data_IF_246676783668
#
_entry.id   IF_246676783668
#
_cell.length_a   1.000
_cell.length_b   1.000
_cell.length_c   1.000
_cell.angle_alpha   90.00
_cell.angle_beta   90.00
_cell.angle_gamma   90.00
#
_symmetry.space_group_name_H-M   'P 1'
#
loop_
_entity.id
_entity.type
_entity.pdbx_description
1 polymer ?
#
# COMPACT_ATOMS: atom_id res chain seq x y z
N UNK A 1 6.75 3.38 -0.33
CA UNK A 1 5.47 4.90 -0.75
C UNK A 1 4.62 4.76 0.78
N UNK A 2 4.49 4.00 1.30
CA UNK A 2 3.66 4.29 2.71
C UNK A 2 4.81 5.32 4.53
N UNK A 3 5.98 5.20 3.87
CA UNK A 3 6.80 5.63 4.80
C UNK A 3 7.12 7.13 4.59
N UNK A 4 6.78 6.99 3.01
CA UNK A 4 6.78 8.77 2.27
C UNK A 4 5.90 9.52 2.39
N UNK A 5 4.29 8.68 2.76
CA UNK A 5 3.31 9.39 3.01
C UNK A 5 2.83 9.70 4.31
N UNK A 6 3.78 8.78 5.29
CA UNK A 6 3.65 9.14 6.84
C UNK A 6 4.54 10.60 6.98
N UNK A 7 5.57 10.47 6.16
CA UNK A 7 6.21 11.81 6.23
C UNK A 7 5.81 13.12 5.99
N UNK A 8 4.68 12.95 5.49
CA UNK A 8 3.69 13.81 5.16
C UNK A 8 2.26 14.12 5.33
N UNK A 9 2.12 13.26 6.61
CA UNK A 9 1.09 13.13 6.90
C UNK A 9 -0.48 12.82 5.96
N UNK A 10 0.07 12.10 4.91
CA UNK A 10 -1.12 11.71 3.58
C UNK A 10 -1.23 10.51 4.49
N UNK A 11 -0.76 9.14 4.98
CA UNK A 11 -0.79 7.89 4.57
C UNK A 11 -2.33 7.65 4.69
N UNK A 12 -3.11 8.42 5.74
CA UNK A 12 -4.26 7.89 6.68
C UNK A 12 -5.36 8.87 5.57
N UNK A 13 -5.20 9.29 4.96
CA UNK A 13 -5.98 10.20 3.97
C UNK A 13 -5.92 9.28 2.71
N UNK A 14 -4.63 8.71 2.22
CA UNK A 14 -4.98 7.91 1.06
C UNK A 14 -5.26 6.54 1.41
N UNK A 15 -5.32 5.96 2.85
CA UNK A 15 -5.77 4.33 3.29
C UNK A 15 -7.99 4.87 3.33
N UNK A 16 -8.21 5.90 3.87
CA UNK A 16 -9.63 6.25 4.08
C UNK A 16 -9.74 6.25 2.33
N UNK A 17 -9.63 7.18 1.66
CA UNK A 17 -9.89 7.05 0.28
C UNK A 17 -10.79 9.09 0.50
N UNK A 18 -11.03 9.24 -0.38
CA UNK A 18 -11.80 10.62 -0.56
C UNK A 18 -13.13 10.08 -1.07
N UNK A 19 -14.38 10.78 -1.12
CA UNK A 19 -15.64 10.83 -1.63
C UNK A 19 -15.69 12.17 -1.37
N UNK A 20 -15.77 12.50 -2.77
CA UNK A 20 -16.49 14.28 -3.14
C UNK A 20 -18.08 14.14 -2.26
N UNK A 21 -17.93 15.68 -2.22
CA UNK A 21 -19.40 15.47 -1.39
C UNK A 21 -20.27 16.07 -2.02
N UNK A 22 -21.61 15.53 -2.28
CA UNK A 22 -22.80 15.45 -3.24
C UNK A 22 -23.18 16.55 -3.68
N UNK A 23 -23.23 17.43 -2.56
CA UNK A 23 -23.68 19.09 -2.78
C UNK A 23 -22.77 19.33 -1.93
N UNK A 24 -21.72 20.20 -2.35
CA UNK A 24 -20.65 21.25 -2.15
C UNK A 24 -21.34 22.20 -1.61
N UNK A 25 -22.54 22.61 -1.94
CA UNK A 25 -23.40 24.09 -1.21
C UNK A 25 -24.08 23.95 -0.40
N UNK A 26 -24.61 23.00 0.03
CA UNK A 26 -24.84 22.59 1.54
C UNK A 26 -23.88 22.55 2.82
N UNK A 27 -22.50 22.68 2.64
CA UNK A 27 -21.73 22.43 3.34
C UNK A 27 -21.82 23.62 4.56
N UNK A 28 -22.09 23.00 5.58
CA UNK A 28 -21.59 24.28 6.92
C UNK A 28 -20.30 25.05 6.42
N UNK A 29 -20.01 25.87 7.20
CA UNK A 29 -18.74 26.98 7.27
C UNK A 29 -17.96 26.00 8.10
N UNK A 30 -18.37 25.13 9.57
CA UNK A 30 -17.50 24.14 10.12
C UNK A 30 -17.01 23.12 8.78
N UNK A 31 -17.70 22.64 8.01
CA UNK A 31 -17.92 21.54 7.06
C UNK A 31 -16.65 22.09 5.96
N UNK A 32 -16.70 23.09 5.51
CA UNK A 32 -16.21 23.56 4.76
C UNK A 32 -14.51 23.72 4.38
N UNK A 33 -13.70 23.91 5.56
CA UNK A 33 -12.75 23.65 5.96
C UNK A 33 -12.09 22.12 5.90
N UNK A 34 -12.72 21.01 6.54
CA UNK A 34 -12.19 19.30 6.26
C UNK A 34 -12.31 19.12 5.27
N UNK A 35 -13.65 19.46 4.23
CA UNK A 35 -13.66 18.79 3.21
C UNK A 35 -12.55 19.43 1.84
N UNK A 36 -12.12 20.54 2.36
CA UNK A 36 -10.67 21.05 1.85
C UNK A 36 -9.90 20.58 1.96
N UNK A 37 -9.62 20.24 2.94
CA UNK A 37 -8.25 19.40 3.41
C UNK A 37 -8.17 17.99 3.26
N UNK A 38 -9.35 17.07 2.80
CA UNK A 38 -9.48 15.70 2.23
C UNK A 38 -8.94 15.80 1.00
N UNK A 39 -9.96 16.84 0.19
CA UNK A 39 -10.00 17.16 -1.35
C UNK A 39 -8.35 16.94 -1.44
N UNK A 40 -7.43 18.16 -0.72
CA UNK A 40 -6.57 18.59 -0.95
C UNK A 40 -5.64 17.39 -1.16
N UNK A 41 -5.28 16.88 0.45
CA UNK A 41 -4.56 15.26 0.74
C UNK A 41 -4.75 14.61 -0.56
N UNK A 42 -6.27 14.10 -1.26
CA UNK A 42 -6.24 13.13 -1.79
C UNK A 42 -5.23 13.86 -3.28
N UNK A 43 -5.29 14.82 -4.10
CA UNK A 43 -4.78 15.64 -5.09
C UNK A 43 -2.90 15.23 -5.16
N UNK A 44 -2.78 15.56 -3.50
CA UNK A 44 -1.42 15.44 -3.43
C UNK A 44 -1.01 14.05 -3.37
N UNK A 45 -1.32 13.09 -2.69
CA UNK A 45 -1.31 11.64 -2.65
C UNK A 45 -1.22 11.54 -4.12
N UNK A 46 -2.39 11.59 -4.96
CA UNK A 46 -2.29 10.80 -6.45
C UNK A 46 -1.27 12.06 -7.50
N UNK A 47 -1.08 12.99 -7.13
CA UNK A 47 0.27 13.98 -7.45
C UNK A 47 1.48 13.11 -7.31
N UNK A 48 1.92 12.27 -5.95
CA UNK A 48 2.89 11.59 -5.47
C UNK A 48 2.82 9.93 -5.79
N UNK A 49 1.75 9.34 -6.15
CA UNK A 49 1.82 8.31 -7.11
C UNK A 49 2.06 8.41 -8.68
N UNK A 50 1.70 9.50 -9.23
CA UNK A 50 1.78 9.71 -10.14
C UNK A 50 3.72 9.93 -11.02
N UNK A 51 4.09 10.59 -9.90
CA UNK A 51 5.39 11.21 -9.88
C UNK A 51 6.44 9.95 -9.76
N UNK A 52 5.98 8.77 -8.88
CA UNK A 52 6.79 8.05 -8.18
C UNK A 52 6.89 6.87 -9.03
N UNK A 53 5.74 6.75 -10.13
CA UNK A 53 5.69 5.41 -11.08
C UNK A 53 6.89 5.53 -12.50
N UNK A 54 7.11 4.58 -12.49
CA UNK A 54 7.74 4.80 -14.06
C UNK A 54 6.72 5.01 -15.28
N UNK A 55 7.34 5.59 -16.73
CA UNK A 55 6.22 6.07 -17.60
C UNK A 55 5.53 4.82 -18.07
N UNK A 56 6.03 3.20 -18.30
CA UNK A 56 5.52 2.68 -18.25
C UNK A 56 4.71 1.84 -17.50
N UNK A 57 3.93 2.24 -16.53
CA UNK A 57 3.33 1.97 -15.16
C UNK A 57 1.80 3.32 -15.45
N UNK A 58 2.51 4.66 -15.47
CA UNK A 58 1.57 5.35 -15.54
C UNK A 58 0.43 5.53 -16.44
N UNK A 59 0.46 5.09 -17.09
CA UNK A 59 -0.83 4.59 -18.10
C UNK A 59 -2.11 4.14 -17.44
N UNK A 60 -1.32 2.97 -16.33
CA UNK A 60 -2.63 2.27 -15.40
C UNK A 60 -3.14 2.86 -14.16
N UNK A 61 -2.40 3.91 -13.89
CA UNK A 61 -3.14 4.72 -12.85
C UNK A 61 -3.20 6.50 -13.23
N UNK A 62 -3.32 6.68 -14.68
CA UNK A 62 -3.83 8.12 -15.06
C UNK A 62 -5.10 8.56 -15.28
N UNK A 63 -5.82 7.31 -14.99
CA UNK A 63 -7.59 7.69 -15.17
C UNK A 63 -7.97 7.31 -13.90
N UNK A 64 -7.47 7.37 -12.34
CA UNK A 64 -8.12 7.02 -11.55
C UNK A 64 -8.09 8.61 -11.23
N UNK A 65 -9.21 8.67 -10.38
CA UNK A 65 -10.07 9.58 -10.50
C UNK A 65 -9.70 10.20 -8.23
N UNK A 66 -9.45 9.02 -7.57
CA UNK A 66 -8.43 9.33 -6.31
C UNK A 66 -7.52 8.17 -6.26
N UNK A 67 -6.76 8.94 -5.41
CA UNK A 67 -5.53 8.47 -4.92
C UNK A 67 -5.38 6.85 -4.50
N UNK A 68 -6.44 7.13 -3.96
CA UNK A 68 -6.92 5.69 -3.37
C UNK A 68 -7.19 4.11 -4.75
N UNK A 69 -7.94 5.08 -5.27
CA UNK A 69 -8.25 3.89 -6.51
C UNK A 69 -6.65 3.90 -7.27
N UNK A 70 -6.02 4.83 -7.21
CA UNK A 70 -4.49 4.73 -7.98
C UNK A 70 -3.87 3.43 -7.14
N UNK A 71 -3.68 4.10 -6.13
CA UNK A 71 -3.34 3.08 -4.80
C UNK A 71 -3.43 1.76 -5.23
N UNK A 72 -4.69 1.22 -5.15
CA UNK A 72 -5.88 -0.24 -5.07
C UNK A 72 -5.15 -0.46 -6.21
N UNK A 73 -5.16 0.10 -7.60
CA UNK A 73 -4.88 -0.29 -8.83
C UNK A 73 -2.88 -1.11 -8.90
N UNK A 74 -2.67 -0.07 -8.32
CA UNK A 74 -1.04 -0.59 -8.02
C UNK A 74 -0.71 -1.63 -6.92
N UNK A 75 -1.65 -2.04 -6.05
CA UNK A 75 -2.16 -2.91 -5.57
C UNK A 75 -2.25 -4.40 -6.20
N UNK A 76 -3.25 -4.13 -7.05
CA UNK A 76 -3.65 -5.44 -7.68
C UNK A 76 -2.75 -5.84 -8.73
N UNK A 77 -2.21 -5.08 -8.95
CA UNK A 77 -1.39 -5.39 -10.29
C UNK A 77 -0.11 -5.70 -9.89
N UNK A 78 0.43 -5.84 -8.89
CA UNK A 78 1.73 -5.91 -8.62
C UNK A 78 1.68 -7.00 -7.29
N UNK A 79 0.73 -7.09 -6.67
CA UNK A 79 0.73 -8.05 -5.39
C UNK A 79 -0.51 -9.01 -5.73
N UNK A 80 -1.43 -8.71 -6.79
CA UNK A 80 -2.49 -9.55 -7.10
C UNK A 80 -4.08 -8.93 -6.26
N UNK A 81 -5.20 -9.87 -6.49
CA UNK A 81 -6.24 -9.36 -5.71
C UNK A 81 -6.06 -9.76 -4.40
N UNK A 82 -7.08 -8.74 -3.08
CA UNK A 82 -7.03 -9.63 -1.89
C UNK A 82 -7.10 -10.74 -1.66
N UNK A 83 -7.64 -11.57 -2.48
CA UNK A 83 -7.47 -13.57 -2.47
C UNK A 83 -6.41 -13.67 -2.55
N UNK A 84 -5.86 -13.12 -4.09
CA UNK A 84 -4.70 -13.84 -4.02
C UNK A 84 -3.07 -13.40 -3.37
N UNK A 85 -3.53 -12.43 -2.44
CA UNK A 85 -2.68 -11.91 -1.80
C UNK A 85 -3.15 -13.08 -0.39
N UNK A 86 -3.93 -12.94 0.05
CA UNK A 86 -4.43 -14.06 1.36
C UNK A 86 -3.78 -15.12 1.19
N UNK A 87 -3.83 -16.18 -0.16
CA UNK A 87 -3.29 -17.11 -0.45
C UNK A 87 -1.74 -17.23 -0.42
N UNK A 88 -1.53 -16.47 -0.68
CA UNK A 88 0.24 -15.77 -0.56
C UNK A 88 0.63 -15.88 0.36
N UNK A 89 0.00 -15.22 1.46
CA UNK A 89 -0.08 -14.94 3.00
C UNK A 89 0.41 -16.21 3.24
N UNK A 90 -0.64 -17.22 3.08
CA UNK A 90 -0.85 -18.27 4.01
C UNK A 90 0.05 -19.29 3.42
N UNK A 91 0.38 -18.99 2.23
CA UNK A 91 1.57 -19.85 1.85
C UNK A 91 3.17 -19.88 2.37
N UNK A 92 3.38 -18.36 2.59
CA UNK A 92 4.71 -17.85 3.58
C UNK A 92 4.29 -17.81 4.89
N UNK A 93 3.36 -17.91 5.64
CA UNK A 93 3.24 -18.88 7.09
C UNK A 93 3.76 -20.46 7.01
N UNK A 94 3.05 -20.61 6.12
CA UNK A 94 3.48 -22.10 5.92
C UNK A 94 5.02 -22.41 5.84
N UNK A 95 5.36 -21.78 4.94
CA UNK A 95 6.83 -21.70 4.81
C UNK A 95 8.04 -21.63 5.82
N UNK A 96 7.62 -20.61 6.25
CA UNK A 96 8.09 -19.68 7.39
C UNK A 96 8.36 -21.00 8.74
N UNK A 97 6.65 -21.72 8.56
CA UNK A 97 6.71 -22.31 10.00
C UNK A 97 7.76 -23.82 9.47
N UNK A 98 7.75 -24.24 8.41
CA UNK A 98 8.44 -25.51 7.95
C UNK A 98 9.90 -25.01 7.59
N UNK A 99 10.59 -23.21 8.23
CA UNK A 99 11.64 -22.64 7.99
C UNK A 99 13.03 -23.57 8.57
N UNK A 100 13.86 -24.73 7.97
CA UNK A 100 14.55 -25.01 8.99
C UNK A 100 16.18 -25.04 8.23
N UNK A 101 17.21 -24.80 9.19
CA UNK A 101 18.54 -24.86 8.55
C UNK A 101 18.81 -26.17 7.91
N UNK A 102 19.80 -26.65 7.16
CA UNK A 102 20.32 -27.62 6.34
C UNK A 102 21.39 -27.56 6.59
N UNK A 103 22.07 -28.59 6.75
CA UNK A 103 23.36 -29.40 7.11
C UNK A 103 24.26 -28.28 6.07
N UNK A 104 24.35 -28.25 4.92
CA UNK A 104 24.94 -27.73 3.89
C UNK A 104 25.07 -26.39 3.43
N UNK A 105 24.15 -25.51 4.34
CA UNK A 105 23.99 -24.24 4.33
C UNK A 105 24.43 -23.80 5.24
N UNK A 106 24.96 -22.22 4.81
CA UNK A 106 25.98 -21.57 6.42
C UNK A 106 24.96 -20.97 7.15
N UNK A 107 24.93 -20.44 8.52
CA UNK A 107 24.26 -20.33 9.59
C UNK A 107 23.66 -18.40 8.69
N UNK A 108 24.60 -17.57 7.68
CA UNK A 108 24.56 -16.39 6.88
C UNK A 108 23.24 -16.52 5.84
N UNK A 109 23.40 -17.94 5.20
CA UNK A 109 22.06 -18.16 4.39
C UNK A 109 20.93 -18.45 4.88
N UNK A 110 20.69 -19.29 5.81
CA UNK A 110 19.50 -19.27 6.93
C UNK A 110 18.86 -18.22 6.96
N UNK A 111 19.66 -17.06 7.64
CA UNK A 111 19.77 -15.67 8.29
C UNK A 111 18.47 -15.06 6.64
N UNK A 112 19.59 -14.92 5.66
CA UNK A 112 19.29 -14.70 5.08
C UNK A 112 17.68 -15.21 4.29
N UNK A 113 17.48 -16.94 4.14
CA UNK A 113 16.29 -16.79 3.55
C UNK A 113 15.09 -16.65 4.46
N UNK A 114 15.32 -16.61 5.66
CA UNK A 114 14.54 -16.09 6.86
C UNK A 114 14.00 -14.96 7.00
N UNK A 115 15.25 -13.92 6.59
CA UNK A 115 14.58 -12.37 6.49
C UNK A 115 14.33 -12.26 5.34
N UNK A 116 14.16 -13.17 3.81
CA UNK A 116 13.02 -12.80 2.51
C UNK A 116 12.08 -13.36 3.03
N UNK A 117 11.28 -14.21 3.47
CA UNK A 117 10.32 -15.07 4.25
C UNK A 117 9.61 -13.73 4.46
N UNK A 118 10.07 -13.36 6.28
CA UNK A 118 9.73 -12.21 7.02
C UNK A 118 8.80 -10.94 5.70
N UNK A 119 10.06 -10.55 4.74
CA UNK A 119 10.30 -9.28 4.48
C UNK A 119 8.74 -9.69 3.38
N UNK A 120 8.41 -10.42 2.46
CA UNK A 120 7.31 -11.03 1.71
C UNK A 120 6.64 -10.81 2.62
N UNK A 121 6.39 -11.55 3.79
CA UNK A 121 4.65 -11.58 4.88
C UNK A 121 4.58 -9.92 5.00
N UNK A 122 5.59 -9.72 5.56
CA UNK A 122 5.55 -7.85 5.68
C UNK A 122 5.05 -6.79 4.43
N UNK A 123 5.06 -7.67 3.09
CA UNK A 123 4.38 -6.68 1.52
C UNK A 123 3.21 -7.53 1.80
N UNK A 124 2.60 -8.31 2.02
CA UNK A 124 1.52 -8.81 1.89
C UNK A 124 0.88 -8.32 3.01
N UNK A 125 1.04 -7.30 4.23
CA UNK A 125 0.32 -7.03 5.05
C UNK A 125 0.87 -7.51 6.53
N UNK A 126 1.29 -8.66 7.16
CA UNK A 126 1.08 -9.70 7.85
C UNK A 126 2.16 -8.28 8.92
N UNK A 127 1.59 -8.33 10.29
CA UNK A 127 2.41 -7.78 11.14
C UNK A 127 3.44 -8.93 11.91
N UNK A 128 4.65 -8.53 11.26
CA UNK A 128 5.73 -9.64 12.08
C UNK A 128 6.75 -8.90 13.17
N UNK A 129 6.70 -9.17 14.51
CA UNK A 129 7.06 -8.41 15.53
C UNK A 129 8.75 -8.90 15.20
N UNK A 130 9.40 -7.49 15.81
CA UNK A 130 11.02 -8.53 15.37
C UNK A 130 11.10 -8.82 16.74
#
# INVERSE_FOLDING_TARGET
MKTFLRAYDLWESMEKGYTPPENSNNLTVAQMKPAKVESTNNFKCLSFLHSAVAESIFPRIVASSTAKEAWDTLQEEFQGTERVRAIRLLNLRRDYENLKMKDSETVKDYISKLLEVVNQMRIYGEKVTD
#
